data_IF_869794439056
#
_entry.id   IF_869794439056
#
_cell.length_a   1.000
_cell.length_b   1.000
_cell.length_c   1.000
_cell.angle_alpha   90.00
_cell.angle_beta   90.00
_cell.angle_gamma   90.00
#
_symmetry.space_group_name_H-M   'P 1'
#
loop_
_entity.id
_entity.type
_entity.pdbx_description
1 polymer ?
#
# COMPACT_ATOMS: atom_id res chain seq x y z
N UNK A 1 19.93 50.77 6.30
CA UNK A 1 19.99 49.34 6.65
C UNK A 1 19.86 48.50 6.04
N UNK A 2 20.74 47.52 6.13
CA UNK A 2 20.88 46.69 5.14
C UNK A 2 20.74 45.44 6.53
N UNK A 3 19.72 44.70 6.29
CA UNK A 3 18.93 43.59 7.08
C UNK A 3 19.28 42.24 6.06
N UNK A 4 20.95 41.98 6.57
CA UNK A 4 21.15 40.02 6.77
C UNK A 4 20.32 39.24 7.24
N UNK A 5 19.04 38.65 6.44
CA UNK A 5 18.59 37.24 7.20
C UNK A 5 19.74 36.32 6.65
N UNK A 6 19.99 35.82 7.18
CA UNK A 6 20.39 34.43 7.15
C UNK A 6 19.53 33.40 6.99
N UNK A 7 19.62 33.35 5.64
CA UNK A 7 18.59 31.89 5.42
C UNK A 7 18.93 30.09 5.77
N UNK A 8 18.59 30.03 7.57
CA UNK A 8 19.15 28.51 7.41
C UNK A 8 18.61 28.05 6.71
N UNK A 9 19.79 26.88 5.79
CA UNK A 9 19.06 25.70 5.21
C UNK A 9 18.85 24.62 6.14
N UNK A 10 17.72 24.97 6.71
CA UNK A 10 17.03 23.74 7.61
C UNK A 10 16.15 23.21 6.94
N UNK A 11 16.70 21.92 5.95
CA UNK A 11 16.01 21.39 5.26
C UNK A 11 14.24 21.09 5.72
N UNK A 12 13.00 21.63 5.26
CA UNK A 12 12.02 21.03 5.89
C UNK A 12 11.92 20.01 4.79
N UNK A 13 11.79 19.20 6.07
CA UNK A 13 11.32 17.40 5.62
C UNK A 13 9.65 17.79 6.07
N UNK A 14 9.01 18.36 4.71
CA UNK A 14 8.04 17.92 4.19
C UNK A 14 7.64 16.85 4.03
N UNK A 15 7.37 16.15 4.94
CA UNK A 15 6.62 14.65 4.50
C UNK A 15 5.76 14.98 3.00
N UNK A 16 6.29 14.58 2.04
CA UNK A 16 5.45 14.63 0.54
C UNK A 16 4.41 13.77 1.06
N UNK A 17 3.38 14.12 1.71
CA UNK A 17 2.23 13.38 0.84
C UNK A 17 2.37 13.13 -0.59
N UNK A 18 2.64 11.59 -0.72
CA UNK A 18 2.64 11.23 -1.93
C UNK A 18 1.17 11.07 -2.57
N UNK A 19 0.37 12.34 -2.63
CA UNK A 19 -0.78 12.25 -3.42
C UNK A 19 -0.30 11.35 -4.51
N UNK A 20 -0.55 10.29 -4.73
CA UNK A 20 -0.40 9.14 -5.95
C UNK A 20 -1.87 8.39 -6.06
N UNK A 21 -3.15 8.63 -6.21
CA UNK A 21 -4.28 8.11 -6.21
C UNK A 21 -4.57 7.14 -7.48
N UNK A 22 -3.58 6.67 -8.13
CA UNK A 22 -3.30 5.83 -9.40
C UNK A 22 -2.71 4.63 -9.64
N UNK A 23 -1.50 4.61 -8.72
CA UNK A 23 -0.63 3.82 -8.64
C UNK A 23 -1.14 2.82 -7.14
N UNK A 24 -0.83 1.03 -7.17
CA UNK A 24 -0.83 0.91 -5.87
C UNK A 24 0.44 1.11 -5.14
N UNK A 25 0.24 1.84 -4.28
CA UNK A 25 1.43 2.48 -3.25
C UNK A 25 2.62 0.78 -3.10
N UNK A 26 3.99 1.55 -2.63
CA UNK A 26 4.58 0.72 -2.76
C UNK A 26 4.54 -0.59 -1.54
N UNK A 27 4.03 0.43 -0.29
CA UNK A 27 3.28 -0.53 0.40
C UNK A 27 2.35 -1.46 0.29
N UNK A 28 1.62 -1.60 -0.34
CA UNK A 28 0.62 -2.14 -1.20
C UNK A 28 1.45 -3.58 -2.31
N UNK A 29 2.00 -2.81 -2.75
CA UNK A 29 2.76 -3.44 -3.72
C UNK A 29 3.34 -4.64 -3.08
N UNK A 30 4.68 -4.59 -2.12
CA UNK A 30 4.93 -4.98 -1.39
C UNK A 30 4.46 -6.47 -0.79
N UNK A 31 3.13 -5.82 -0.05
CA UNK A 31 2.25 -6.89 0.40
C UNK A 31 1.87 -8.52 -0.47
N UNK A 32 1.36 -7.53 -1.45
CA UNK A 32 0.74 -8.50 -2.50
C UNK A 32 1.40 -9.48 -3.15
N UNK A 33 3.07 -9.07 -3.48
CA UNK A 33 3.76 -9.90 -3.49
C UNK A 33 4.27 -10.92 -2.43
N UNK A 34 4.40 -10.46 -1.60
CA UNK A 34 4.58 -11.37 -0.17
C UNK A 34 3.73 -12.18 0.07
N UNK A 35 2.00 -11.92 -0.54
CA UNK A 35 0.86 -12.32 -0.09
C UNK A 35 0.59 -13.93 -1.03
N UNK A 36 0.66 -13.58 -2.19
CA UNK A 36 1.54 -14.11 -3.52
C UNK A 36 2.08 -15.16 -3.21
N UNK A 37 3.32 -15.18 -2.53
CA UNK A 37 4.60 -16.29 -2.91
C UNK A 37 3.64 -16.84 -1.59
N UNK A 38 3.37 -16.50 -0.66
CA UNK A 38 2.96 -17.45 0.72
C UNK A 38 1.67 -18.30 0.07
N UNK A 39 0.86 -17.90 -0.56
CA UNK A 39 0.15 -18.75 -1.29
C UNK A 39 0.10 -19.66 -2.36
N UNK A 40 1.03 -19.43 -3.03
CA UNK A 40 1.35 -20.21 -4.10
C UNK A 40 0.90 -19.62 -5.34
N UNK A 41 0.18 -18.34 -5.46
CA UNK A 41 -0.33 -17.98 -6.14
C UNK A 41 1.01 -16.51 -7.33
N UNK A 42 0.35 -15.97 -8.44
CA UNK A 42 1.13 -14.62 -9.03
C UNK A 42 -0.07 -13.91 -8.66
N UNK A 43 0.85 -12.91 -8.37
CA UNK A 43 0.07 -11.21 -7.68
C UNK A 43 -1.03 -11.11 -8.25
N UNK A 44 -0.94 -11.25 -9.45
CA UNK A 44 -2.12 -11.34 -10.72
C UNK A 44 -3.45 -12.59 -11.03
N UNK A 45 -2.79 -13.35 -10.41
CA UNK A 45 -3.82 -14.57 -10.66
C UNK A 45 -5.26 -14.50 -9.71
N UNK A 46 -6.31 -13.10 -10.40
CA UNK A 46 -7.13 -13.25 -9.04
C UNK A 46 -7.88 -14.72 -8.96
N UNK A 47 -7.76 -15.65 -9.83
CA UNK A 47 -8.68 -16.77 -9.59
C UNK A 47 -7.90 -17.51 -8.35
N UNK A 48 -6.39 -17.73 -8.27
CA UNK A 48 -6.11 -17.99 -7.22
C UNK A 48 -5.43 -17.17 -6.04
N UNK A 49 -6.08 -16.06 -6.09
CA UNK A 49 -6.09 -15.15 -4.95
C UNK A 49 -6.82 -14.96 -4.25
N UNK A 50 -7.95 -14.37 -4.86
CA UNK A 50 -9.06 -14.09 -4.07
C UNK A 50 -9.78 -15.45 -3.36
N UNK A 51 -9.69 -16.85 -3.82
CA UNK A 51 -10.69 -17.53 -3.04
C UNK A 51 -9.42 -18.03 -1.79
N UNK A 52 -7.72 -17.41 -1.64
CA UNK A 52 -7.09 -18.36 -0.79
C UNK A 52 -6.84 -17.16 0.33
N UNK A 53 -7.35 -18.42 1.45
CA UNK A 53 -7.10 -17.28 2.72
C UNK A 53 -5.91 -17.22 3.14
N UNK A 54 -5.22 -18.30 2.91
CA UNK A 54 -3.78 -17.58 2.88
C UNK A 54 -2.78 -16.57 2.12
N UNK A 55 -3.68 -16.22 0.92
CA UNK A 55 -3.26 -14.86 0.43
C UNK A 55 -3.92 -13.57 1.59
N UNK A 56 -5.26 -13.78 1.43
CA UNK A 56 -6.08 -12.59 2.45
C UNK A 56 -5.37 -12.59 3.38
N UNK A 57 -4.83 -13.48 4.47
CA UNK A 57 -4.28 -13.53 5.90
C UNK A 57 -2.94 -12.88 5.95
N UNK A 58 -1.86 -13.26 4.84
CA UNK A 58 -0.45 -12.60 5.09
C UNK A 58 -0.63 -11.36 4.55
N UNK A 59 -1.90 -10.54 3.35
CA UNK A 59 -1.73 -9.41 3.06
C UNK A 59 -1.95 -8.60 4.03
N UNK A 60 -3.47 -9.15 4.87
CA UNK A 60 -3.49 -8.67 5.94
C UNK A 60 -2.94 -7.88 6.93
N UNK A 61 -2.23 -9.36 7.35
CA UNK A 61 -1.03 -9.11 7.87
C UNK A 61 -0.20 -8.03 8.00
N UNK A 62 0.58 -7.83 6.49
CA UNK A 62 1.59 -7.43 6.02
C UNK A 62 1.04 -5.92 6.14
N UNK A 63 -0.11 -5.64 5.53
CA UNK A 63 -0.59 -4.10 5.62
C UNK A 63 -0.70 -3.45 6.75
N UNK A 64 -1.29 -4.47 8.25
CA UNK A 64 -1.48 -3.88 9.37
C UNK A 64 0.10 -3.55 9.83
N UNK A 65 0.90 -4.45 9.39
CA UNK A 65 2.01 -3.88 10.12
C UNK A 65 3.03 -2.73 9.30
N UNK A 66 2.90 -2.47 7.83
CA UNK A 66 3.92 -1.86 7.24
C UNK A 66 3.07 -0.71 6.53
N UNK A 67 1.50 -0.82 6.47
CA UNK A 67 1.27 0.64 5.16
C UNK A 67 0.34 1.35 6.45
N UNK A 68 -0.21 2.78 5.19
CA UNK A 68 -0.70 3.21 5.77
C UNK A 68 -2.43 2.86 5.89
N UNK A 69 -2.89 4.08 6.87
CA UNK A 69 -4.36 3.69 6.36
C UNK A 69 -5.38 3.93 5.38
N UNK A 70 -4.66 5.17 4.71
CA UNK A 70 -4.89 5.26 3.39
C UNK A 70 -4.94 4.00 2.34
N UNK A 71 -3.70 3.32 2.68
CA UNK A 71 -3.23 1.84 1.62
C UNK A 71 -4.05 0.82 1.95
N UNK A 72 -4.79 0.84 3.32
CA UNK A 72 -5.65 -0.18 3.70
C UNK A 72 -6.95 -0.09 3.18
N UNK A 73 -7.17 1.52 2.96
CA UNK A 73 -8.66 1.52 2.57
C UNK A 73 -8.75 1.49 0.59
N UNK A 74 -7.03 1.98 0.02
CA UNK A 74 -7.29 1.42 -1.16
C UNK A 74 -7.18 0.04 -1.80
N UNK A 75 -6.31 -0.47 -0.76
CA UNK A 75 -6.27 -2.28 -0.58
C UNK A 75 -7.57 -3.34 -1.02
N UNK A 76 -8.35 -2.64 0.07
CA UNK A 76 -10.09 -2.95 0.12
C UNK A 76 -10.49 -2.20 -1.11
N UNK A 77 -10.87 -1.09 -1.61
CA UNK A 77 -11.22 -0.81 -2.98
C UNK A 77 -10.53 -1.71 -3.81
N UNK A 78 -9.64 -1.95 -4.35
CA UNK A 78 -8.89 -3.23 -5.16
C UNK A 78 -9.25 -4.34 -5.32
N UNK A 79 -9.75 -4.69 -3.71
CA UNK A 79 -10.12 -6.14 -3.78
C UNK A 79 -11.40 -6.33 -4.24
N UNK A 80 -12.55 -5.01 -3.93
CA UNK A 80 -13.50 -5.09 -4.29
C UNK A 80 -13.64 -5.03 -5.63
N UNK A 81 -13.42 -4.68 -6.51
CA UNK A 81 -12.92 -4.32 -7.95
C UNK A 81 -12.44 -5.31 -8.85
N UNK A 82 -11.98 -6.72 -7.90
CA UNK A 82 -10.86 -7.61 -8.34
C UNK A 82 -11.59 -8.87 -8.36
N UNK A 83 -12.36 -9.07 -6.69
CA UNK A 83 -12.75 -10.00 -6.19
C UNK A 83 -14.54 -10.61 -5.94
N UNK A 84 -14.81 -9.25 -6.30
CA UNK A 84 -16.00 -9.05 -6.12
C UNK A 84 -16.77 -8.82 -4.88
N UNK A 85 -15.83 -9.03 -3.65
CA UNK A 85 -16.23 -8.64 -2.42
C UNK A 85 -14.67 -7.64 -1.70
N UNK A 86 -15.40 -7.29 -0.20
CA UNK A 86 -14.17 -6.64 0.21
C UNK A 86 -13.82 -8.03 1.17
N UNK A 87 -12.57 -8.16 1.16
CA UNK A 87 -11.54 -8.74 2.00
C UNK A 87 -11.85 -9.02 3.41
N UNK A 88 -12.43 -10.39 3.87
CA UNK A 88 -13.30 -10.65 4.77
C UNK A 88 -11.46 -10.68 6.14
#
# INVERSE_FOLDING_TARGET
>A
MKLTIFFPLAAFLTWTVADCLDEPSACLTKCINEAAGVAGCSATDYVCTCPSTAFKDTLGACMKASCTAEDITAAGELHKERCGSAPE
#
